data_IF_715733224111
#
_entry.id   IF_715733224111
#
_cell.length_a   1.000
_cell.length_b   1.000
_cell.length_c   1.000
_cell.angle_alpha   90.00
_cell.angle_beta   90.00
_cell.angle_gamma   90.00
#
_symmetry.space_group_name_H-M   'P 1'
#
loop_
_entity.id
_entity.type
_entity.pdbx_description
1 polymer ?
#
# COMPACT_ATOMS: atom_id res chain seq x y z
N UNK A 1 18.15 7.76 -16.23
CA UNK A 1 18.11 8.01 -14.74
C UNK A 1 16.64 7.07 -14.42
N UNK A 2 17.32 5.81 -13.92
CA UNK A 2 16.58 4.62 -13.37
C UNK A 2 15.61 5.18 -12.20
N UNK A 3 14.25 5.09 -12.54
CA UNK A 3 13.13 5.30 -11.67
C UNK A 3 13.25 4.32 -10.74
N UNK A 4 12.67 5.45 -9.35
CA UNK A 4 12.51 4.82 -7.84
C UNK A 4 11.94 3.32 -8.11
N UNK A 5 10.89 3.35 -8.75
CA UNK A 5 9.53 2.47 -9.04
C UNK A 5 9.99 1.32 -9.77
N UNK A 6 11.25 1.04 -10.75
CA UNK A 6 11.83 -0.41 -10.68
C UNK A 6 12.62 -0.61 -10.08
N UNK A 7 13.24 -0.14 -9.03
CA UNK A 7 13.87 -0.68 -7.77
C UNK A 7 13.61 -1.93 -6.69
N UNK A 8 14.31 -2.72 -6.91
CA UNK A 8 13.70 -3.86 -5.97
C UNK A 8 13.34 -3.49 -4.60
N UNK A 9 12.25 -3.69 -3.84
CA UNK A 9 12.09 -3.62 -2.59
C UNK A 9 12.71 -4.81 -1.83
N UNK A 10 13.81 -4.13 -1.21
CA UNK A 10 14.29 -4.91 -0.14
C UNK A 10 14.10 -5.08 1.37
N UNK A 11 13.73 -3.63 1.79
CA UNK A 11 12.79 -3.62 3.08
C UNK A 11 11.44 -3.46 3.09
N UNK A 12 11.16 -3.86 4.09
CA UNK A 12 9.55 -3.73 4.06
C UNK A 12 9.23 -3.85 5.75
N UNK A 13 8.66 -2.56 6.36
CA UNK A 13 8.24 -1.89 7.05
C UNK A 13 6.60 -2.31 7.69
N UNK A 14 6.41 -2.87 8.77
CA UNK A 14 4.82 -3.18 8.39
C UNK A 14 4.74 -2.74 9.92
N UNK A 15 3.91 -2.01 10.23
CA UNK A 15 2.80 -1.33 10.93
C UNK A 15 1.59 -1.96 11.24
N UNK A 16 1.80 -2.57 12.57
CA UNK A 16 0.60 -3.81 13.15
C UNK A 16 -0.21 -3.18 14.09
N UNK A 17 -1.31 -2.08 14.44
CA UNK A 17 -2.29 -1.97 14.77
C UNK A 17 -2.28 -3.00 16.20
N UNK A 18 -2.58 -4.22 15.54
CA UNK A 18 -3.28 -5.44 16.25
C UNK A 18 -2.09 -6.31 17.13
N UNK A 19 -0.55 -5.60 17.58
CA UNK A 19 0.53 -6.21 17.95
C UNK A 19 0.71 -7.63 17.71
N UNK A 20 0.37 -8.45 16.83
CA UNK A 20 0.13 -9.81 16.78
C UNK A 20 1.29 -10.33 16.27
N UNK A 21 2.41 -9.80 16.37
CA UNK A 21 3.91 -10.62 16.50
C UNK A 21 4.15 -10.57 18.05
N UNK A 22 4.11 -11.96 18.54
CA UNK A 22 4.09 -12.09 20.32
C UNK A 22 6.29 -12.15 20.19
N UNK A 23 5.87 -11.05 21.21
CA UNK A 23 6.85 -10.90 21.35
C UNK A 23 8.62 -10.30 20.33
N UNK A 24 7.67 -9.52 19.18
CA UNK A 24 8.75 -8.98 18.31
C UNK A 24 9.22 -10.13 17.45
N UNK A 25 8.58 -11.42 17.30
CA UNK A 25 9.11 -12.22 16.34
C UNK A 25 8.00 -12.21 15.42
N UNK A 26 8.19 -12.23 14.08
CA UNK A 26 7.44 -12.00 13.08
C UNK A 26 6.70 -13.42 13.04
N UNK A 27 5.12 -13.33 12.53
CA UNK A 27 4.50 -14.39 12.51
C UNK A 27 4.40 -15.16 11.40
N UNK A 28 4.24 -16.62 11.80
CA UNK A 28 4.74 -17.56 10.98
C UNK A 28 4.56 -17.64 9.34
N UNK A 29 3.43 -16.56 9.12
CA UNK A 29 2.75 -16.67 7.78
C UNK A 29 3.58 -15.75 6.49
N UNK A 30 4.32 -14.78 7.81
CA UNK A 30 5.69 -13.74 7.27
C UNK A 30 7.18 -14.19 6.99
N UNK A 31 7.71 -15.54 7.26
CA UNK A 31 8.72 -16.31 7.43
C UNK A 31 9.64 -16.57 6.57
N UNK A 32 8.60 -16.96 5.57
CA UNK A 32 9.03 -17.00 3.59
C UNK A 32 9.00 -15.96 3.30
N UNK A 33 8.62 -15.12 3.20
CA UNK A 33 8.89 -13.60 2.90
C UNK A 33 9.60 -12.90 3.36
N UNK A 34 10.09 -13.43 4.54
CA UNK A 34 11.05 -12.81 5.09
C UNK A 34 12.98 -13.35 4.61
N UNK A 35 12.57 -14.29 4.06
CA UNK A 35 14.12 -14.91 3.62
C UNK A 35 14.56 -14.48 2.68
N UNK A 36 13.89 -13.44 1.82
CA UNK A 36 14.49 -12.58 0.50
C UNK A 36 14.42 -11.19 0.60
N UNK A 37 13.76 -10.75 2.08
CA UNK A 37 13.47 -9.03 2.09
C UNK A 37 13.61 -9.11 3.84
N UNK A 38 14.24 -7.78 3.72
CA UNK A 38 14.21 -7.37 5.35
C UNK A 38 13.17 -6.43 5.54
N UNK A 39 12.18 -7.76 6.61
CA UNK A 39 11.00 -7.31 7.07
C UNK A 39 11.32 -6.53 8.81
N UNK A 40 10.64 -5.83 9.22
CA UNK A 40 10.70 -4.92 10.20
C UNK A 40 9.31 -4.25 10.71
N UNK A 41 8.81 -5.00 11.68
CA UNK A 41 7.61 -5.61 12.14
C UNK A 41 7.45 -4.17 13.49
N UNK A 42 6.37 -3.24 13.37
CA UNK A 42 6.80 -2.38 14.27
C UNK A 42 4.98 -2.45 15.16
N UNK A 43 5.28 -2.83 16.36
CA UNK A 43 3.46 -3.11 17.02
C UNK A 43 3.08 -1.32 17.37
N UNK A 44 2.53 -1.73 18.48
CA UNK A 44 1.54 -0.46 19.09
C UNK A 44 2.55 0.19 19.45
N UNK A 45 2.92 1.37 19.58
CA UNK A 45 3.70 2.19 20.04
C UNK A 45 3.22 3.82 20.11
N UNK A 46 3.23 4.58 20.88
CA UNK A 46 2.69 6.17 20.88
C UNK A 46 3.74 6.87 20.25
N UNK A 47 4.88 6.52 20.40
CA UNK A 47 6.00 6.98 19.20
C UNK A 47 6.38 6.55 17.95
N UNK A 48 5.14 5.69 17.53
CA UNK A 48 5.22 4.39 16.14
C UNK A 48 5.80 5.93 14.85
N UNK A 49 5.43 7.11 15.21
CA UNK A 49 6.05 7.40 13.85
C UNK A 49 7.50 7.86 13.67
N UNK A 50 8.10 8.18 14.74
CA UNK A 50 9.53 8.22 15.23
C UNK A 50 10.16 7.57 14.75
N UNK A 51 9.67 6.28 15.52
CA UNK A 51 10.55 4.54 15.18
C UNK A 51 10.07 4.14 13.72
N UNK A 52 9.30 4.61 13.42
CA UNK A 52 9.17 3.90 11.51
C UNK A 52 10.44 5.14 10.80
N UNK A 53 10.61 6.39 11.35
CA UNK A 53 11.62 6.99 10.53
C UNK A 53 12.98 6.52 11.40
N UNK A 54 13.45 6.17 12.44
CA UNK A 54 14.60 5.32 12.92
C UNK A 54 14.64 4.43 12.31
N UNK A 55 13.62 3.35 11.94
CA UNK A 55 13.89 2.54 11.16
C UNK A 55 14.52 2.81 9.69
N UNK A 56 14.32 3.18 8.94
CA UNK A 56 14.06 4.06 7.57
C UNK A 56 15.44 4.69 7.83
N UNK A 57 16.16 5.20 8.87
CA UNK A 57 17.34 5.52 8.85
C UNK A 57 17.84 4.65 8.56
N UNK A 58 18.87 5.11 7.33
CA UNK A 58 20.53 4.14 7.00
C UNK A 58 20.19 3.01 6.68
N UNK A 59 18.53 2.51 5.64
CA UNK A 59 18.13 1.51 4.97
C UNK A 59 18.95 2.21 3.61
N UNK A 60 19.86 1.47 2.72
CA UNK A 60 19.85 1.51 1.97
C UNK A 60 19.15 0.93 0.25
N UNK A 61 18.62 1.62 -0.45
CA UNK A 61 17.57 0.87 -1.61
C UNK A 61 15.91 1.53 -1.06
N UNK A 62 15.43 0.94 -2.18
CA UNK A 62 13.89 0.89 -1.99
C UNK A 62 13.42 0.07 -1.00
N UNK A 63 12.38 1.44 -0.57
CA UNK A 63 11.53 0.86 0.89
C UNK A 63 9.96 0.68 0.99
N UNK A 64 9.43 -0.11 1.43
CA UNK A 64 7.88 -0.07 1.20
C UNK A 64 7.06 -0.25 2.89
N UNK A 65 6.02 0.62 3.14
CA UNK A 65 5.59 0.48 4.31
C UNK A 65 4.03 -0.30 4.04
N UNK A 66 3.83 -1.30 5.06
CA UNK A 66 2.54 -1.87 5.12
C UNK A 66 1.56 -1.29 6.25
N UNK A 67 0.50 -0.99 6.38
CA UNK A 67 0.01 -0.51 7.56
C UNK A 67 -1.68 -1.28 7.50
N UNK A 68 -2.13 -1.39 8.54
CA UNK A 68 -3.29 -2.16 8.65
C UNK A 68 -4.20 -0.80 9.75
N UNK A 69 -5.92 -0.88 8.94
CA UNK A 69 -6.55 0.22 9.94
C UNK A 69 -6.06 1.44 10.52
N UNK A 70 -6.43 1.75 11.56
CA UNK A 70 -5.74 3.06 11.89
C UNK A 70 -4.05 3.38 11.62
N UNK A 71 -3.62 2.78 11.59
CA UNK A 71 -1.84 3.05 11.21
C UNK A 71 -1.80 3.15 9.89
N UNK A 72 -2.41 3.38 9.29
CA UNK A 72 -2.94 3.66 7.83
C UNK A 72 -2.54 5.10 7.41
N UNK A 73 -3.33 6.08 9.14
CA UNK A 73 -2.82 7.88 8.56
C UNK A 73 -1.63 7.46 9.18
N UNK A 74 -0.69 7.04 10.23
CA UNK A 74 0.42 7.23 10.38
C UNK A 74 1.72 6.87 9.13
N UNK A 75 1.05 5.62 8.29
CA UNK A 75 1.85 5.38 7.49
C UNK A 75 2.19 6.53 6.37
N UNK A 76 1.13 7.35 6.41
CA UNK A 76 0.72 8.36 5.18
C UNK A 76 1.56 9.16 5.82
N UNK A 77 2.01 9.58 7.05
CA UNK A 77 2.67 10.90 7.50
C UNK A 77 3.93 10.64 8.25
N UNK A 78 4.17 9.55 8.05
CA UNK A 78 5.62 9.07 7.88
C UNK A 78 6.08 9.15 6.24
N UNK A 79 5.59 9.05 5.41
CA UNK A 79 5.55 8.63 3.88
C UNK A 79 5.72 10.47 3.58
N UNK A 80 4.77 11.43 3.84
CA UNK A 80 4.70 12.98 3.53
C UNK A 80 6.49 13.26 4.39
N UNK A 81 6.28 12.89 5.50
CA UNK A 81 7.97 13.49 5.73
C UNK A 81 9.21 13.26 5.73
N UNK A 82 9.03 11.98 4.48
CA UNK A 82 10.05 11.28 3.05
C UNK A 82 11.42 10.96 3.82
N UNK A 83 11.26 10.01 4.01
CA UNK A 83 12.43 8.85 4.28
C UNK A 83 13.13 9.27 2.62
N UNK A 84 14.00 9.51 1.90
CA UNK A 84 14.22 9.30 1.01
C UNK A 84 14.20 8.18 0.12
N UNK A 85 14.09 6.88 0.48
CA UNK A 85 13.99 5.67 0.04
C UNK A 85 12.66 4.58 0.12
N UNK A 86 11.66 5.56 0.56
CA UNK A 86 10.51 4.95 0.42
C UNK A 86 9.42 5.24 -0.39
N UNK A 87 9.31 3.82 -1.55
CA UNK A 87 8.56 4.15 -2.46
C UNK A 87 7.16 3.72 -3.01
N UNK A 88 6.81 2.81 -1.69
CA UNK A 88 5.37 2.62 -1.53
C UNK A 88 4.58 1.99 -0.25
N UNK A 89 3.34 2.48 -0.33
CA UNK A 89 2.93 2.16 0.84
C UNK A 89 1.58 1.17 0.79
N UNK A 90 1.42 0.29 1.26
CA UNK A 90 0.49 -0.69 1.45
C UNK A 90 -0.52 -0.48 2.14
N UNK A 91 -2.06 -0.41 1.76
CA UNK A 91 -3.12 -0.28 2.85
C UNK A 91 -3.63 -1.74 3.31
N UNK A 92 -4.26 -1.99 4.58
CA UNK A 92 -4.98 -3.15 4.79
C UNK A 92 -5.94 -2.53 5.37
N UNK A 93 -7.72 -2.64 5.15
CA UNK A 93 -8.82 -2.31 5.92
C UNK A 93 -8.66 -0.57 6.04
N UNK A 94 -7.62 0.45 5.88
CA UNK A 94 -7.35 1.97 6.41
C UNK A 94 -8.97 2.48 6.57
N UNK A 95 -9.80 1.90 6.39
CA UNK A 95 -10.95 2.61 6.49
C UNK A 95 -11.96 1.86 7.54
N UNK A 96 -11.30 1.04 8.63
CA UNK A 96 -11.68 0.22 9.19
C UNK A 96 -12.33 0.54 10.42
N UNK A 97 -11.59 1.44 10.88
CA UNK A 97 -11.85 2.23 12.42
C UNK A 97 -13.27 2.76 12.08
N UNK A 98 -14.10 2.08 13.12
CA UNK A 98 -15.03 2.55 13.28
C UNK A 98 -16.24 1.65 12.43
N UNK A 99 -15.75 0.46 11.53
CA UNK A 99 -16.96 -0.54 10.89
C UNK A 99 -17.28 -1.62 12.07
N UNK A 100 -18.85 -1.50 11.45
CA UNK A 100 -19.28 -3.16 12.70
C UNK A 100 -18.96 -4.26 12.50
N UNK A 101 -18.51 -4.83 13.96
CA UNK A 101 -17.60 -5.95 13.85
C UNK A 101 -18.25 -7.22 12.58
N UNK A 102 -17.40 -7.86 12.00
CA UNK A 102 -17.96 -9.00 10.65
C UNK A 102 -18.64 -8.13 9.70
N UNK A 103 -18.86 -6.72 9.83
CA UNK A 103 -19.19 -6.31 8.38
C UNK A 103 -18.73 -6.12 6.68
N UNK A 104 -18.23 -6.01 6.18
CA UNK A 104 -17.60 -5.66 5.01
C UNK A 104 -17.02 -4.23 5.07
N UNK A 105 -15.31 -4.46 5.35
CA UNK A 105 -15.04 -2.91 5.25
C UNK A 105 -14.53 -2.07 3.89
N UNK A 106 -15.54 -2.98 2.73
CA UNK A 106 -15.20 -2.12 1.33
C UNK A 106 -15.43 -0.44 1.60
N UNK A 107 -16.73 -0.09 1.57
CA UNK A 107 -17.01 0.92 1.86
C UNK A 107 -16.44 1.44 2.48
N UNK A 108 -16.25 1.46 3.80
CA UNK A 108 -15.31 2.36 4.59
C UNK A 108 -14.08 2.67 4.06
N UNK A 109 -13.23 1.88 3.45
CA UNK A 109 -11.80 2.00 2.87
C UNK A 109 -12.18 2.86 1.58
N UNK A 110 -13.02 2.53 0.62
CA UNK A 110 -13.76 3.50 0.12
C UNK A 110 -13.76 5.11 0.00
N UNK A 111 -14.40 5.32 1.17
CA UNK A 111 -14.56 6.53 1.77
C UNK A 111 -13.25 6.93 2.43
N UNK A 112 -12.34 6.69 2.87
CA UNK A 112 -11.46 7.22 3.37
C UNK A 112 -10.29 7.00 2.61
N UNK A 113 -10.11 6.07 1.35
CA UNK A 113 -9.80 6.44 -0.06
C UNK A 113 -9.96 7.81 -0.72
N UNK A 114 -11.15 7.67 -0.86
CA UNK A 114 -11.66 9.23 -0.99
C UNK A 114 -11.36 10.21 -0.20
N UNK A 115 -10.82 10.31 1.03
CA UNK A 115 -11.11 11.61 1.94
C UNK A 115 -9.48 12.01 1.72
N UNK A 116 -8.31 10.45 1.47
CA UNK A 116 -7.09 10.64 1.36
C UNK A 116 -6.73 11.61 0.10
N UNK A 117 -7.41 11.57 -1.18
CA UNK A 117 -7.24 11.96 -2.37
C UNK A 117 -6.13 12.62 -2.84
N UNK A 118 -6.38 13.86 -2.19
CA UNK A 118 -5.00 14.66 -2.40
C UNK A 118 -4.22 14.49 -1.92
N UNK A 119 -3.66 13.66 -0.71
CA UNK A 119 -2.73 13.65 0.34
C UNK A 119 -2.15 12.45 -0.82
N UNK A 120 -2.79 11.26 -1.11
CA UNK A 120 -1.74 10.35 -2.23
C UNK A 120 -1.70 10.43 -3.38
N UNK A 121 -2.10 12.19 -3.75
CA UNK A 121 -2.01 12.79 -4.86
C UNK A 121 -0.48 13.80 -5.15
N UNK A 122 -0.15 13.88 -3.93
CA UNK A 122 0.87 14.54 -3.29
C UNK A 122 2.19 13.98 -2.76
N UNK A 123 1.92 12.47 -2.65
CA UNK A 123 2.50 11.45 -2.35
C UNK A 123 3.15 10.97 -4.04
N UNK A 124 2.02 10.80 -4.90
CA UNK A 124 2.68 10.18 -6.10
C UNK A 124 3.17 11.19 -6.59
N UNK A 125 3.14 12.76 -6.81
CA UNK A 125 3.97 13.37 -7.21
C UNK A 125 5.07 12.71 -7.10
N UNK A 126 5.49 12.45 -5.49
CA UNK A 126 7.11 11.99 -5.11
C UNK A 126 7.63 11.11 -5.79
N UNK A 127 6.88 10.40 -6.76
CA UNK A 127 7.44 8.68 -6.59
C UNK A 127 6.95 7.95 -5.58
N UNK A 128 5.57 7.95 -4.83
CA UNK A 128 5.46 7.42 -3.65
C UNK A 128 4.56 6.96 -3.94
N UNK A 129 4.17 5.58 -4.12
CA UNK A 129 2.53 4.77 -4.74
C UNK A 129 1.51 4.28 -3.15
N UNK A 130 0.75 4.87 -3.16
CA UNK A 130 -0.21 4.25 -2.06
C UNK A 130 -1.61 3.46 -2.50
N UNK A 131 -1.30 1.90 -1.68
CA UNK A 131 -2.05 1.12 -2.63
C UNK A 131 -3.55 0.58 -1.82
N UNK A 132 -4.26 0.16 -1.74
CA UNK A 132 -5.10 -0.94 -0.97
C UNK A 132 -5.01 -2.34 -1.83
N UNK A 133 -4.07 -3.15 -0.81
CA UNK A 133 -3.63 -4.45 -0.75
C UNK A 133 -5.01 -5.58 -0.65
N UNK A 134 -5.34 -5.45 0.63
CA UNK A 134 -6.48 -6.20 0.92
C UNK A 134 -7.61 -5.71 1.78
N UNK A 135 -8.45 -6.10 1.63
CA UNK A 135 -10.25 -5.77 2.29
C UNK A 135 -10.93 -6.74 3.17
N UNK A 136 -11.15 -6.21 4.07
CA UNK A 136 -12.42 -7.32 5.05
C UNK A 136 -13.37 -7.36 4.39
N UNK A 137 -14.00 -8.92 4.12
CA UNK A 137 -15.09 -9.03 3.28
C UNK A 137 -16.57 -9.42 3.93
N UNK A 138 -16.15 -9.32 5.13
CA UNK A 138 -17.70 -9.61 5.87
C UNK A 138 -17.55 -11.07 6.06
N UNK A 139 -18.27 -11.26 7.26
CA UNK A 139 -18.55 -12.82 7.52
C UNK A 139 -17.42 -14.10 7.82
N UNK A 140 -17.67 -15.12 8.38
CA UNK A 140 -16.62 -16.53 8.26
C UNK A 140 -15.52 -16.62 7.14
N UNK A 141 -15.03 -15.75 6.05
CA UNK A 141 -13.67 -16.06 5.37
C UNK A 141 -12.96 -15.33 5.70
N UNK A 142 -13.55 -13.98 6.46
CA UNK A 142 -12.28 -13.28 7.12
C UNK A 142 -11.67 -13.69 8.47
N UNK A 143 -12.68 -14.57 9.44
CA UNK A 143 -12.49 -15.30 10.44
C UNK A 143 -12.13 -14.33 11.40
N UNK A 144 -11.95 -13.09 11.89
CA UNK A 144 -12.00 -11.68 12.78
C UNK A 144 -12.51 -10.59 12.16
N UNK A 145 -12.72 -9.56 13.16
CA UNK A 145 -13.28 -8.06 12.93
C UNK A 145 -12.12 -7.07 12.01
N UNK A 146 -12.69 -6.47 11.26
CA UNK A 146 -11.80 -5.82 10.71
C UNK A 146 -11.11 -4.59 11.70
N UNK A 147 -9.64 -4.86 11.08
CA UNK A 147 -9.02 -4.80 10.07
C UNK A 147 -8.51 -5.95 9.87
N UNK A 148 -8.23 -6.57 8.46
CA UNK A 148 -7.66 -7.76 8.21
C UNK A 148 -6.40 -8.08 9.03
N UNK A 149 -5.95 -8.69 9.87
CA UNK A 149 -4.65 -8.97 10.85
C UNK A 149 -3.37 -9.04 9.43
N UNK A 150 -2.72 -8.60 9.71
CA UNK A 150 -1.57 -8.50 9.19
C UNK A 150 -0.89 -9.67 8.90
N UNK A 151 -1.40 -10.41 9.73
CA UNK A 151 -0.38 -11.95 10.09
C UNK A 151 -1.52 -13.08 9.20
N UNK A 152 -2.39 -12.48 8.76
CA UNK A 152 -3.45 -13.49 7.41
C UNK A 152 -2.62 -13.51 6.26
N UNK A 153 -2.81 -14.70 5.67
CA UNK A 153 -2.29 -15.34 4.54
C UNK A 153 -2.42 -15.04 3.19
N UNK A 154 -4.07 -14.37 3.46
CA UNK A 154 -4.36 -13.48 2.16
C UNK A 154 -3.49 -12.17 2.05
N UNK A 155 -3.70 -11.41 3.33
CA UNK A 155 -2.77 -10.25 3.38
C UNK A 155 -1.54 -10.53 2.75
N UNK A 156 -0.78 -10.92 3.54
CA UNK A 156 0.59 -11.86 3.11
C UNK A 156 0.63 -11.94 1.40
N UNK A 157 -0.35 -12.78 0.92
CA UNK A 157 -0.24 -12.74 -0.91
C UNK A 157 -0.01 -11.75 -1.23
N UNK A 158 -1.30 -10.82 -0.75
CA UNK A 158 -1.78 -9.31 -1.85
C UNK A 158 -0.29 -8.90 -1.51
N UNK A 159 0.34 -8.38 -0.29
CA UNK A 159 1.46 -7.85 -0.43
C UNK A 159 2.64 -8.42 -1.02
N UNK A 160 2.80 -9.44 -1.10
CA UNK A 160 4.09 -10.53 -1.90
C UNK A 160 3.85 -9.93 -3.58
N UNK A 161 2.28 -9.89 -3.84
CA UNK A 161 1.78 -9.49 -5.46
C UNK A 161 2.01 -8.27 -5.90
N UNK A 162 2.33 -7.22 -5.06
CA UNK A 162 2.17 -5.86 -4.90
C UNK A 162 3.63 -5.63 -5.02
N UNK A 163 4.43 -6.45 -4.40
CA UNK A 163 5.50 -5.73 -4.49
C UNK A 163 6.24 -6.33 -6.21
N UNK A 164 6.39 -7.52 -6.47
CA UNK A 164 6.31 -8.56 -7.25
C UNK A 164 5.65 -7.10 -8.89
N UNK A 165 4.80 -6.52 -8.60
CA UNK A 165 4.19 -5.55 -9.61
C UNK A 165 4.36 -4.47 -9.47
N UNK A 166 5.39 -3.95 -9.57
CA UNK A 166 5.03 -2.26 -9.41
C UNK A 166 4.17 -1.61 -10.59
N UNK A 167 3.11 -1.70 -10.03
CA UNK A 167 2.00 -1.18 -11.41
C UNK A 167 2.36 0.26 -11.07
N UNK A 168 2.85 1.03 -12.48
CA UNK A 168 2.57 2.32 -12.64
C UNK A 168 1.01 2.36 -13.08
N UNK A 169 0.50 2.95 -12.66
CA UNK A 169 -1.16 3.34 -13.23
C UNK A 169 -0.76 4.66 -13.06
N UNK A 170 0.75 4.98 -14.80
CA UNK A 170 0.05 5.63 -15.53
C UNK A 170 -0.11 4.92 -16.95
N UNK A 171 -1.39 5.20 -17.15
CA UNK A 171 -2.27 4.35 -18.11
C UNK A 171 -1.40 5.07 -18.99
N UNK A 172 -0.59 4.44 -20.35
CA UNK A 172 -0.44 4.42 -21.56
C UNK A 172 -1.71 4.25 -22.08
N UNK A 173 -2.27 4.66 -23.20
CA UNK A 173 -3.31 5.26 -24.06
C UNK A 173 -3.81 3.72 -24.27
N UNK A 174 -2.53 3.16 -25.17
CA UNK A 174 -2.44 1.78 -25.63
C UNK A 174 -2.94 0.83 -24.32
N UNK A 175 -1.84 0.81 -23.32
CA UNK A 175 -2.30 -0.08 -22.36
C UNK A 175 -3.47 -0.42 -21.90
N UNK A 176 -4.23 0.67 -21.54
CA UNK A 176 -5.77 0.42 -21.83
C UNK A 176 -6.59 -0.22 -22.49
N UNK A 177 -6.75 0.73 -23.48
CA UNK A 177 -7.10 -0.24 -24.55
C UNK A 177 -7.02 -1.77 -24.75
N UNK A 178 -6.03 -2.50 -25.00
CA UNK A 178 -5.56 -3.47 -24.75
C UNK A 178 -6.33 -4.21 -23.40
N UNK A 179 -6.20 -4.19 -22.78
CA UNK A 179 -6.97 -4.83 -21.07
C UNK A 179 -8.66 -4.67 -21.35
N UNK A 180 -8.98 -3.66 -21.98
CA UNK A 180 -10.48 -3.28 -21.84
C UNK A 180 -11.13 -4.26 -23.08
N UNK A 181 -10.04 -4.70 -24.16
CA UNK A 181 -10.18 -5.34 -25.77
C UNK A 181 -11.31 -4.04 -26.50
N UNK A 182 -11.36 -3.08 -26.40
CA UNK A 182 -12.01 -1.95 -26.98
C UNK A 182 -10.51 -1.17 -27.78
N UNK A 183 -10.70 -1.79 -29.32
CA UNK A 183 -9.41 -1.35 -29.73
C UNK A 183 -10.43 0.32 -30.38
N UNK A 184 -9.36 0.94 -29.50
CA UNK A 184 -9.92 2.77 -29.43
C UNK A 184 -9.66 2.97 -31.24
N UNK A 185 -10.98 3.41 -32.03
CA UNK A 185 -10.85 4.16 -33.26
C UNK A 185 -9.94 5.00 -33.18
N UNK A 186 -8.63 5.55 -34.17
CA UNK A 186 -7.90 6.45 -34.89
C UNK A 186 -8.43 8.26 -33.99
N UNK A 187 -9.85 8.00 -34.44
CA UNK A 187 -10.61 9.49 -34.10
C UNK A 187 -10.18 9.63 -32.74
N UNK A 188 -10.25 8.60 -31.75
CA UNK A 188 -10.08 8.99 -30.12
C UNK A 188 -9.04 9.02 -29.64
N UNK A 189 -7.73 8.33 -30.37
CA UNK A 189 -6.44 8.70 -30.26
C UNK A 189 -6.30 9.77 -30.12
N UNK A 190 -6.50 10.45 -31.23
CA UNK A 190 -6.40 11.76 -32.06
C UNK A 190 -6.99 12.77 -30.76
N UNK A 191 -8.11 12.70 -30.24
CA UNK A 191 -8.89 13.98 -29.73
C UNK A 191 -7.94 13.51 -28.02
N UNK A 192 -7.60 12.75 -27.77
CA UNK A 192 -7.05 12.43 -26.69
C UNK A 192 -6.02 13.00 -26.78
N UNK A 193 -4.80 12.66 -27.72
CA UNK A 193 -3.66 13.57 -27.77
C UNK A 193 -4.08 15.36 -28.21
N UNK A 194 -5.03 15.73 -28.72
CA UNK A 194 -5.04 17.03 -28.66
C UNK A 194 -5.39 17.63 -27.07
N UNK A 195 -6.29 16.49 -26.31
CA UNK A 195 -6.52 17.15 -24.88
C UNK A 195 -5.34 17.19 -23.88
N UNK A 196 -4.22 16.43 -23.96
CA UNK A 196 -3.29 16.26 -23.18
C UNK A 196 -2.02 16.76 -23.51
N UNK A 197 -2.03 18.00 -24.78
CA UNK A 197 -1.23 18.59 -25.62
C UNK A 197 -1.23 20.46 -25.42
N UNK A 198 -2.23 20.59 -24.54
CA UNK A 198 -3.17 22.07 -24.71
C UNK A 198 -2.95 21.94 -23.04
N UNK A 199 -2.00 22.92 -22.40
CA UNK A 199 -1.79 23.33 -20.83
C UNK A 199 -3.31 24.36 -20.26
#
# INVERSE_FOLDING_TARGET
MTRASDQVIGTVVVLDPADTATHGALPGTWREFAQTRDVRWIGQDEDAPARVEHELAGVDGAVALVAAGTAADTALAVAQRRPENLVLVLLVDPGAAGTVPGAPALAANEEWMHRMTRRRADLAAEDIDVRLVAVSTGGSEDRVTAPLPLGHPDVVVAVESALSHPTRESADPEDFAESVGIDPTPDQVDEYRARTEHP
#
